data_IF_562601081985
#
_entry.id   IF_562601081985
#
_cell.length_a   1.000
_cell.length_b   1.000
_cell.length_c   1.000
_cell.angle_alpha   90.00
_cell.angle_beta   90.00
_cell.angle_gamma   90.00
#
_symmetry.space_group_name_H-M   'P 1'
#
loop_
_entity.id
_entity.type
_entity.pdbx_description
1 polymer ?
#
# COMPACT_ATOMS: atom_id res chain seq x y z
N UNK A 1 5.36 7.85 -18.75
CA UNK A 1 4.59 7.58 -17.95
C UNK A 1 4.46 6.46 -17.57
N UNK A 2 5.07 6.27 -16.28
CA UNK A 2 5.03 5.24 -15.27
C UNK A 2 3.24 5.03 -14.68
N UNK A 3 3.00 3.36 -15.24
CA UNK A 3 1.74 2.94 -14.83
C UNK A 3 1.75 1.97 -13.46
N UNK A 4 1.57 2.28 -12.22
CA UNK A 4 2.37 1.41 -11.25
C UNK A 4 0.20 1.28 -10.96
N UNK A 5 0.69 -0.46 -10.39
CA UNK A 5 -0.82 -1.12 -9.79
C UNK A 5 -0.14 -1.32 -8.15
N UNK A 6 -1.09 -0.84 -7.45
CA UNK A 6 -0.81 -0.70 -6.19
C UNK A 6 -2.01 -1.77 -5.20
N UNK A 7 -1.44 -2.56 -4.17
CA UNK A 7 -2.32 -3.19 -3.70
C UNK A 7 -2.50 -3.21 -2.00
N UNK A 8 -3.32 -2.33 -1.31
CA UNK A 8 -2.92 -2.64 0.06
C UNK A 8 -4.52 -2.81 1.29
N UNK A 9 -4.58 -2.69 1.99
CA UNK A 9 -5.38 -3.13 3.23
C UNK A 9 -6.03 -1.83 3.75
N UNK A 10 -6.96 -1.72 4.25
CA UNK A 10 -7.48 -0.50 4.98
C UNK A 10 -8.42 -0.76 6.16
N UNK A 11 -8.22 -1.02 7.68
CA UNK A 11 -8.83 -1.20 8.47
C UNK A 11 -9.99 -0.08 8.75
N UNK A 12 -11.77 -0.03 8.92
CA UNK A 12 -12.32 0.44 9.33
C UNK A 12 -12.82 0.19 10.59
N UNK A 13 -12.65 1.30 11.79
CA UNK A 13 -13.31 0.91 13.46
C UNK A 13 -14.56 1.17 13.82
N UNK A 14 -15.20 0.91 14.93
CA UNK A 14 -16.79 0.82 14.83
C UNK A 14 -17.46 2.47 14.36
N UNK A 15 -16.70 3.37 14.71
CA UNK A 15 -17.07 4.88 14.11
C UNK A 15 -17.16 4.97 12.62
N UNK A 16 -16.61 4.01 11.84
CA UNK A 16 -16.29 4.30 10.18
C UNK A 16 -14.78 5.06 10.10
N UNK A 17 -14.05 5.37 11.42
CA UNK A 17 -12.94 5.96 10.89
C UNK A 17 -12.17 4.84 10.09
N UNK A 18 -11.59 5.33 8.64
CA UNK A 18 -10.73 4.44 7.68
C UNK A 18 -9.32 4.76 8.34
N UNK A 19 -8.40 3.37 8.48
CA UNK A 19 -6.89 3.57 8.70
C UNK A 19 -6.17 2.56 7.52
N UNK A 20 -5.26 2.95 6.83
CA UNK A 20 -4.44 1.94 5.79
C UNK A 20 -3.46 1.02 6.55
N UNK A 21 -3.29 -0.11 6.61
CA UNK A 21 -2.64 -1.41 7.25
C UNK A 21 -0.71 -0.67 6.75
N UNK A 22 -0.02 -0.42 8.04
CA UNK A 22 1.32 -0.76 7.64
C UNK A 22 1.92 -2.21 8.30
N UNK A 23 2.59 -2.69 7.56
CA UNK A 23 3.67 -4.07 7.86
C UNK A 23 4.38 -3.39 9.32
N UNK A 24 3.92 -4.52 10.75
CA UNK A 24 4.59 -4.49 12.12
C UNK A 24 5.47 -5.89 11.65
N UNK A 25 6.71 -5.94 11.84
CA UNK A 25 7.53 -7.13 11.99
C UNK A 25 7.59 -7.73 13.36
N UNK A 26 6.59 -7.55 14.12
CA UNK A 26 6.82 -7.91 15.35
C UNK A 26 4.98 -8.56 15.71
N UNK A 27 3.94 -7.82 15.07
CA UNK A 27 2.63 -8.26 15.57
C UNK A 27 1.76 -7.84 14.26
N UNK A 28 2.16 -8.32 12.57
CA UNK A 28 1.43 -8.76 11.31
C UNK A 28 1.51 -6.90 10.61
N UNK A 29 0.44 -6.61 11.29
CA UNK A 29 -0.33 -4.93 10.67
C UNK A 29 -0.47 -4.15 11.96
N UNK A 30 -0.35 -2.71 11.67
CA UNK A 30 -0.81 -1.37 12.01
C UNK A 30 -1.00 -0.83 11.46
N UNK A 31 -2.28 0.49 11.95
CA UNK A 31 -2.83 1.83 11.52
C UNK A 31 -1.59 2.45 11.29
N UNK A 32 -2.53 2.98 10.13
CA UNK A 32 -1.15 4.10 9.32
C UNK A 32 -1.77 5.42 9.02
N UNK A 33 -1.30 6.50 8.71
CA UNK A 33 -1.87 7.73 8.95
C UNK A 33 -2.24 8.04 7.47
N UNK A 34 -1.57 7.03 6.22
CA UNK A 34 -1.65 7.62 4.84
C UNK A 34 -1.76 6.62 3.96
N UNK A 35 -2.14 6.17 3.19
CA UNK A 35 -2.26 5.02 1.99
C UNK A 35 -0.47 5.26 1.75
N UNK A 36 0.20 6.23 0.80
CA UNK A 36 1.34 5.86 0.78
C UNK A 36 2.91 5.18 2.07
N UNK A 37 1.99 5.07 3.22
CA UNK A 37 2.58 3.76 4.25
C UNK A 37 2.27 3.03 4.44
N UNK A 38 1.41 2.73 3.26
CA UNK A 38 0.25 1.40 3.43
C UNK A 38 1.37 0.16 3.02
N UNK A 39 1.35 -0.98 4.03
CA UNK A 39 2.16 -1.99 3.11
C UNK A 39 1.68 -2.54 1.86
N UNK A 40 2.53 -2.93 0.83
CA UNK A 40 2.23 -2.98 -0.71
C UNK A 40 2.07 -4.15 -0.76
N UNK A 41 1.14 -5.29 -1.27
CA UNK A 41 1.21 -5.97 -1.67
C UNK A 41 1.34 -6.27 -3.40
N UNK A 42 2.25 -7.54 -3.64
CA UNK A 42 2.51 -7.75 -5.46
C UNK A 42 1.19 -7.88 -6.22
N UNK A 43 0.52 -8.66 -5.27
CA UNK A 43 -0.35 -9.59 -5.95
C UNK A 43 -1.85 -9.32 -5.54
N UNK A 44 -2.53 -9.16 -6.36
CA UNK A 44 -4.37 -9.25 -5.88
C UNK A 44 -4.69 -10.47 -5.28
N UNK A 45 -4.42 -11.47 -5.26
CA UNK A 45 -4.68 -12.51 -4.82
C UNK A 45 -4.06 -12.80 -3.44
N UNK A 46 -2.55 -12.03 -3.12
CA UNK A 46 -2.07 -11.78 -1.66
C UNK A 46 -2.69 -10.81 -0.55
N UNK A 47 -3.47 -9.79 -1.35
CA UNK A 47 -4.16 -9.02 -0.31
C UNK A 47 -5.64 -9.76 -0.12
N UNK A 48 -6.07 -10.32 -0.83
CA UNK A 48 -7.04 -10.84 -0.51
C UNK A 48 -7.12 -11.86 0.72
N UNK A 49 -5.94 -12.75 0.73
CA UNK A 49 -5.94 -13.84 1.79
C UNK A 49 -5.45 -12.81 2.52
N UNK A 50 -4.71 -12.06 3.13
CA UNK A 50 -4.58 -11.33 4.03
C UNK A 50 -5.63 -9.70 4.40
N UNK A 51 -6.35 -10.03 3.33
CA UNK A 51 -7.12 -9.23 4.24
C UNK A 51 -8.55 -10.31 4.69
N UNK A 52 -9.43 -11.48 4.57
CA UNK A 52 -9.64 -12.76 4.86
C UNK A 52 -9.13 -12.73 6.17
N UNK A 53 -7.74 -12.92 6.84
CA UNK A 53 -7.15 -13.49 7.68
C UNK A 53 -7.45 -12.17 8.15
N UNK A 54 -7.37 -11.16 8.21
CA UNK A 54 -7.42 -9.55 9.22
C UNK A 54 -9.05 -9.59 9.92
N UNK A 55 -9.90 -9.86 9.02
CA UNK A 55 -11.01 -9.94 9.17
C UNK A 55 -11.42 -11.17 10.08
N UNK A 56 -11.01 -11.96 9.74
CA UNK A 56 -10.95 -13.81 10.78
C UNK A 56 -10.72 -13.20 12.31
N UNK A 57 -9.44 -12.09 12.36
CA UNK A 57 -8.80 -12.28 13.61
C UNK A 57 -9.43 -10.81 14.17
N UNK A 58 -10.23 -9.98 13.61
CA UNK A 58 -11.21 -9.27 14.44
C UNK A 58 -12.47 -9.57 14.63
N UNK A 59 -13.06 -10.98 14.23
CA UNK A 59 -14.13 -11.66 14.47
C UNK A 59 -13.81 -12.36 16.17
N UNK A 60 -12.50 -13.05 15.77
CA UNK A 60 -12.42 -13.61 17.18
C UNK A 60 -11.88 -12.92 18.35
N UNK A 61 -11.00 -11.78 18.00
CA UNK A 61 -10.62 -11.01 19.05
C UNK A 61 -12.30 -10.05 19.69
N UNK A 62 -13.32 -9.88 18.61
CA UNK A 62 -14.42 -9.00 18.81
C UNK A 62 -13.95 -7.61 18.86
N UNK A 63 -12.75 -7.07 18.13
CA UNK A 63 -12.54 -5.86 18.07
C UNK A 63 -13.53 -4.76 17.23
N UNK A 64 -14.67 -5.55 16.66
CA UNK A 64 -15.93 -4.83 15.82
C UNK A 64 -14.74 -4.22 14.96
N UNK A 65 -13.92 -4.41 14.33
CA UNK A 65 -13.38 -3.94 13.13
C UNK A 65 -13.55 -4.54 11.95
N UNK A 66 -13.50 -3.70 11.13
CA UNK A 66 -13.95 -4.67 9.66
C UNK A 66 -13.15 -3.96 8.69
N UNK A 67 -11.93 -4.65 7.75
CA UNK A 67 -10.83 -4.56 6.79
C UNK A 67 -11.25 -4.91 5.77
N UNK A 68 -11.16 -4.21 4.24
CA UNK A 68 -11.07 -4.06 3.24
C UNK A 68 -9.64 -4.24 2.46
N UNK A 69 -9.42 -4.43 1.37
CA UNK A 69 -8.46 -4.22 0.24
C UNK A 69 -8.63 -3.04 -1.00
N UNK A 70 -7.62 -2.28 -1.44
CA UNK A 70 -7.86 -1.48 -2.20
C UNK A 70 -6.93 -1.90 -3.22
N UNK A 71 -7.55 -1.73 -4.56
CA UNK A 71 -6.77 -1.86 -5.85
C UNK A 71 -6.44 0.09 -6.29
N UNK A 72 -5.61 0.18 -6.36
CA UNK A 72 -5.23 1.86 -6.79
C UNK A 72 -4.10 1.40 -8.35
N UNK A 73 -4.36 2.15 -9.31
CA UNK A 73 -3.77 2.61 -10.33
C UNK A 73 -3.21 4.09 -10.47
N UNK A 74 -1.66 3.80 -10.54
CA UNK A 74 -1.21 5.42 -9.95
C UNK A 74 -0.64 5.59 -11.63
N UNK A 75 -0.33 6.48 -12.13
CA UNK A 75 -0.01 7.21 -13.03
C UNK A 75 1.22 8.17 -12.43
N UNK A 76 2.46 8.30 -13.09
CA UNK A 76 3.23 9.39 -12.41
C UNK A 76 4.28 9.42 -13.86
N UNK A 77 4.58 10.88 -13.36
CA UNK A 77 5.44 11.77 -14.75
C UNK A 77 6.32 12.43 -13.74
N UNK A 78 7.73 12.40 -13.95
CA UNK A 78 8.43 12.72 -13.66
C UNK A 78 9.64 13.96 -13.98
N UNK A 79 8.70 15.22 -13.69
CA UNK A 79 9.40 16.17 -14.22
C UNK A 79 10.98 17.31 -13.14
N UNK A 80 11.32 17.67 -14.16
CA UNK A 80 12.89 18.85 -13.50
C UNK A 80 12.46 19.77 -13.16
N UNK A 81 13.15 20.69 -12.59
CA UNK A 81 13.44 22.03 -11.89
C UNK A 81 12.04 22.85 -12.87
N UNK A 82 12.68 22.83 -14.41
CA UNK A 82 12.05 23.93 -15.35
C UNK A 82 10.70 23.09 -15.71
N UNK A 83 10.17 22.17 -15.13
CA UNK A 83 8.49 21.44 -15.51
C UNK A 83 8.68 20.57 -16.47
N UNK A 84 10.19 20.29 -17.28
CA UNK A 84 10.26 19.23 -18.52
C UNK A 84 10.58 18.13 -18.15
N UNK A 85 10.35 17.19 -18.72
CA UNK A 85 10.27 15.55 -18.26
C UNK A 85 11.51 15.25 -17.67
N UNK A 86 11.54 14.60 -16.90
CA UNK A 86 12.78 14.36 -16.64
C UNK A 86 13.37 13.29 -17.40
N UNK A 87 14.34 12.82 -18.34
CA UNK A 87 15.02 11.53 -18.62
C UNK A 87 16.19 11.17 -17.64
N UNK A 88 15.57 9.76 -17.66
CA UNK A 88 17.15 9.30 -16.55
C UNK A 88 18.01 8.53 -18.09
N UNK A 89 19.25 9.13 -17.61
CA UNK A 89 20.13 9.37 -18.61
C UNK A 89 21.20 8.05 -17.64
N UNK A 90 21.15 6.61 -18.57
CA UNK A 90 21.60 5.59 -18.50
C UNK A 90 22.98 5.81 -17.98
N UNK A 91 23.42 5.15 -16.46
CA UNK A 91 24.72 5.38 -15.71
C UNK A 91 25.75 3.92 -16.83
N UNK A 92 25.95 4.36 -17.78
CA UNK A 92 26.94 3.33 -18.44
C UNK A 92 27.99 3.48 -16.95
N UNK A 93 28.34 2.87 -16.64
CA UNK A 93 29.73 2.54 -15.83
C UNK A 93 30.73 2.51 -16.31
N UNK A 94 31.27 3.97 -16.22
CA UNK A 94 33.17 3.79 -16.98
C UNK A 94 33.92 2.76 -15.95
N UNK A 95 33.78 1.36 -16.15
CA UNK A 95 34.77 0.99 -15.52
C UNK A 95 36.34 1.27 -15.93
N UNK A 96 37.07 2.13 -15.15
CA UNK A 96 38.57 2.11 -15.46
C UNK A 96 39.01 1.15 -14.56
#
# INVERSE_FOLDING_TARGET
>A
MEQITEFYLVEVNPQGEESPLMRNFSNGFTRGVSPDNAFKFETEDEVKQACGLQNMLAKIFKNNTKTYYVKQSIERAKFDENGELYVEKDVEEATE
#
